data_IF_193125790122
#
_entry.id   IF_193125790122
#
_cell.length_a   1.000
_cell.length_b   1.000
_cell.length_c   1.000
_cell.angle_alpha   90.00
_cell.angle_beta   90.00
_cell.angle_gamma   90.00
#
_symmetry.space_group_name_H-M   'P 1'
#
loop_
_entity.id
_entity.type
_entity.pdbx_description
1 polymer ?
#
# COMPACT_ATOMS: atom_id res chain seq x y z
N UNK A 1 -12.05 -5.49 -17.30
CA UNK A 1 -11.73 -6.95 -18.10
C UNK A 1 -12.93 -7.85 -17.85
N UNK A 2 -13.52 -8.72 -18.12
CA UNK A 2 -14.52 -9.77 -17.59
C UNK A 2 -13.88 -10.93 -17.24
N UNK A 3 -14.36 -12.06 -16.41
CA UNK A 3 -13.25 -12.99 -15.86
C UNK A 3 -13.08 -13.59 -17.50
N UNK A 4 -13.55 -13.83 -17.99
CA UNK A 4 -13.82 -14.56 -19.54
C UNK A 4 -12.26 -13.88 -20.16
N UNK A 5 -13.57 -12.56 -20.63
CA UNK A 5 -12.04 -11.61 -21.35
C UNK A 5 -10.23 -11.50 -20.68
N UNK A 6 -10.25 -12.08 -19.17
CA UNK A 6 -8.70 -12.23 -18.16
C UNK A 6 -8.49 -13.47 -18.37
N UNK A 7 -8.79 -14.45 -18.88
CA UNK A 7 -8.65 -15.55 -18.69
C UNK A 7 -8.39 -15.68 -20.22
N UNK A 8 -8.87 -15.31 -21.01
CA UNK A 8 -8.50 -15.75 -22.83
C UNK A 8 -7.16 -14.72 -22.87
N UNK A 9 -6.95 -13.76 -22.44
CA UNK A 9 -5.92 -13.18 -22.40
C UNK A 9 -4.47 -13.35 -21.99
N UNK A 10 -4.75 -14.25 -20.58
CA UNK A 10 -3.49 -14.71 -19.71
C UNK A 10 -3.21 -16.23 -20.96
N UNK A 11 -4.40 -16.47 -21.19
CA UNK A 11 -4.25 -17.62 -22.13
C UNK A 11 -3.33 -17.53 -22.91
N UNK A 12 -3.77 -16.57 -24.10
CA UNK A 12 -2.99 -15.89 -25.24
C UNK A 12 -1.30 -15.72 -24.74
N UNK A 13 -1.38 -15.44 -23.46
CA UNK A 13 -0.04 -14.59 -22.86
C UNK A 13 0.88 -16.13 -22.69
N UNK A 14 0.44 -17.10 -22.49
CA UNK A 14 0.81 -18.17 -21.87
C UNK A 14 1.49 -19.04 -23.00
N UNK A 15 0.55 -18.88 -24.20
CA UNK A 15 0.86 -19.39 -26.01
C UNK A 15 1.89 -18.57 -26.21
N UNK A 16 2.38 -17.09 -25.99
CA UNK A 16 2.81 -16.81 -26.83
C UNK A 16 4.55 -16.99 -26.26
N UNK A 17 4.70 -16.58 -24.92
CA UNK A 17 5.16 -17.29 -23.98
C UNK A 17 6.14 -18.67 -23.79
N UNK A 18 5.04 -19.50 -24.71
CA UNK A 18 5.97 -20.96 -24.69
C UNK A 18 5.50 -21.56 -23.22
N UNK A 19 4.91 -21.03 -22.59
CA UNK A 19 4.52 -21.80 -21.00
C UNK A 19 2.86 -22.58 -20.82
N UNK A 20 3.57 -24.40 -21.08
CA UNK A 20 2.33 -25.16 -20.78
C UNK A 20 1.94 -24.97 -19.09
N UNK A 21 0.83 -24.29 -18.72
CA UNK A 21 -0.35 -23.90 -17.80
C UNK A 21 -1.14 -25.17 -17.87
N UNK A 22 -1.50 -25.65 -16.18
CA UNK A 22 -2.53 -26.27 -15.84
C UNK A 22 -4.30 -25.48 -15.67
N UNK A 23 -4.70 -26.25 -16.31
CA UNK A 23 -6.06 -25.58 -16.69
C UNK A 23 -6.84 -25.23 -15.04
N UNK A 24 -6.10 -25.37 -13.83
CA UNK A 24 -6.95 -25.09 -12.19
C UNK A 24 -5.76 -23.77 -11.97
N UNK A 25 -4.78 -23.86 -12.21
CA UNK A 25 -3.30 -23.22 -12.15
C UNK A 25 -4.00 -21.81 -12.87
N UNK A 26 -4.22 -21.87 -14.59
CA UNK A 26 -5.03 -20.84 -15.32
C UNK A 26 -6.08 -20.05 -14.37
N UNK A 27 -7.52 -20.89 -14.07
CA UNK A 27 -8.16 -20.60 -13.26
C UNK A 27 -8.05 -19.55 -12.02
N UNK A 28 -6.85 -19.91 -10.87
CA UNK A 28 -6.19 -19.80 -9.75
C UNK A 28 -5.48 -18.02 -10.44
N UNK A 29 -5.09 -18.07 -11.57
CA UNK A 29 -4.35 -16.82 -11.65
C UNK A 29 -5.30 -15.67 -12.33
N UNK A 30 -6.31 -16.43 -13.22
CA UNK A 30 -7.36 -15.05 -13.57
C UNK A 30 -8.41 -14.93 -12.67
N UNK A 31 -8.01 -15.79 -11.17
CA UNK A 31 -8.75 -15.14 -10.28
C UNK A 31 -8.22 -13.89 -9.24
N UNK A 32 -6.50 -14.38 -9.63
CA UNK A 32 -5.51 -13.25 -8.71
C UNK A 32 -5.53 -12.16 -9.80
N UNK A 33 -5.76 -12.04 -10.98
CA UNK A 33 -5.64 -10.98 -11.59
C UNK A 33 -7.11 -10.30 -11.83
N UNK A 34 -8.33 -10.62 -11.26
CA UNK A 34 -9.21 -10.37 -11.39
C UNK A 34 -9.15 -9.42 -9.64
N UNK A 35 -8.27 -9.72 -8.72
CA UNK A 35 -8.16 -9.04 -7.59
C UNK A 35 -7.42 -8.31 -7.45
N UNK A 36 -6.45 -8.57 -8.06
CA UNK A 36 -5.09 -7.62 -8.40
C UNK A 36 -4.95 -6.70 -9.52
N UNK A 37 -4.64 -6.94 -10.24
CA UNK A 37 -4.32 -6.84 -11.92
C UNK A 37 -3.50 -7.45 -13.14
N UNK A 38 -4.39 -7.13 -13.82
CA UNK A 38 -3.79 -7.95 -15.12
C UNK A 38 -2.43 -8.03 -15.52
N UNK A 39 -1.60 -6.89 -15.49
CA UNK A 39 0.15 -7.06 -15.10
C UNK A 39 0.88 -7.59 -14.13
N UNK A 40 -0.19 -7.63 -12.90
CA UNK A 40 0.80 -8.75 -12.06
C UNK A 40 0.10 -10.10 -12.25
N UNK A 41 -0.93 -10.36 -12.93
CA UNK A 41 -0.75 -11.85 -12.97
C UNK A 41 -0.28 -12.46 -14.73
N UNK A 42 0.43 -10.97 -15.60
CA UNK A 42 1.35 -11.35 -16.55
C UNK A 42 2.53 -11.61 -16.17
N UNK A 43 3.15 -11.04 -15.03
CA UNK A 43 4.03 -11.00 -14.54
C UNK A 43 4.33 -12.53 -13.77
N UNK A 44 3.21 -13.17 -13.40
CA UNK A 44 3.44 -14.48 -12.48
C UNK A 44 3.50 -15.47 -13.54
N UNK A 45 2.66 -15.34 -14.69
CA UNK A 45 3.32 -16.20 -15.80
C UNK A 45 4.54 -16.68 -15.76
N UNK A 46 5.72 -15.91 -16.32
CA UNK A 46 6.86 -15.90 -16.23
C UNK A 46 7.65 -16.32 -14.85
N UNK A 47 7.30 -15.83 -13.60
CA UNK A 47 7.40 -16.39 -12.54
C UNK A 47 7.62 -17.85 -11.98
N UNK A 48 6.09 -18.38 -12.58
CA UNK A 48 5.23 -19.47 -12.08
C UNK A 48 6.18 -20.32 -13.40
N UNK A 49 6.50 -19.97 -14.60
CA UNK A 49 7.14 -21.01 -15.19
C UNK A 49 9.00 -21.46 -14.71
N UNK A 50 9.50 -20.12 -14.46
CA UNK A 50 10.54 -20.66 -13.72
C UNK A 50 10.92 -21.25 -12.62
N UNK A 51 9.49 -21.07 -11.44
CA UNK A 51 9.46 -22.37 -10.40
C UNK A 51 9.01 -23.42 -10.79
N UNK A 52 8.56 -24.01 -12.22
CA UNK A 52 8.09 -25.15 -12.59
C UNK A 52 8.92 -25.66 -13.38
N UNK A 53 10.40 -25.13 -13.85
CA UNK A 53 11.54 -25.31 -14.02
C UNK A 53 12.83 -25.67 -13.14
N UNK A 54 12.26 -25.05 -12.27
CA UNK A 54 13.24 -25.55 -10.68
C UNK A 54 12.86 -26.75 -10.16
N UNK A 55 11.54 -27.14 -10.52
CA UNK A 55 10.92 -28.48 -9.98
C UNK A 55 11.39 -29.46 -10.99
N UNK A 56 11.56 -29.40 -11.89
CA UNK A 56 11.81 -29.84 -13.60
C UNK A 56 10.38 -30.55 -13.84
N UNK A 57 9.28 -29.63 -13.93
CA UNK A 57 8.21 -30.12 -14.52
C UNK A 57 8.53 -29.21 -15.83
N UNK A 58 7.79 -29.57 -16.60
CA UNK A 58 6.92 -28.86 -17.87
C UNK A 58 5.75 -28.04 -17.84
N UNK A 59 5.24 -28.27 -17.24
CA UNK A 59 3.73 -28.07 -17.23
C UNK A 59 3.80 -26.96 -15.40
N UNK A 60 3.37 -25.43 -15.52
CA UNK A 60 2.89 -25.08 -14.52
C UNK A 60 1.63 -25.73 -14.05
N UNK A 61 1.96 -25.63 -12.36
CA UNK A 61 0.77 -25.97 -11.45
C UNK A 61 0.50 -25.15 -10.78
N UNK A 62 -0.76 -24.87 -9.88
CA UNK A 62 -1.14 -24.59 -9.13
C UNK A 62 -0.10 -24.19 -7.75
N UNK A 63 0.46 -24.82 -7.42
CA UNK A 63 1.85 -24.87 -6.59
C UNK A 63 2.77 -23.78 -6.79
N UNK A 64 3.24 -23.84 -8.38
CA UNK A 64 3.97 -22.53 -8.61
C UNK A 64 4.00 -21.18 -8.05
N UNK A 65 2.19 -21.12 -8.67
CA UNK A 65 1.29 -19.49 -8.75
C UNK A 65 1.32 -19.42 -7.07
N UNK A 66 1.23 -20.52 -6.37
CA UNK A 66 1.28 -19.85 -5.16
C UNK A 66 2.49 -19.63 -4.84
N UNK A 67 3.51 -19.97 -4.69
CA UNK A 67 4.79 -20.08 -4.09
C UNK A 67 5.37 -19.02 -4.69
N UNK A 68 5.02 -18.15 -6.17
CA UNK A 68 5.31 -16.55 -6.35
C UNK A 68 4.57 -15.79 -6.07
N UNK A 69 2.99 -16.17 -5.75
CA UNK A 69 2.10 -15.35 -5.29
C UNK A 69 2.77 -14.66 -3.30
N UNK A 70 3.38 -15.83 -2.34
CA UNK A 70 3.86 -15.47 -1.60
C UNK A 70 5.46 -14.43 -1.95
N UNK A 71 6.53 -15.00 -2.88
CA UNK A 71 7.35 -13.96 -2.94
C UNK A 71 7.51 -13.09 -3.70
N UNK A 72 6.14 -12.80 -4.15
CA UNK A 72 6.43 -10.96 -4.64
C UNK A 72 4.48 -10.53 -4.85
N UNK A 73 4.80 -9.29 -4.09
CA UNK A 73 3.16 -8.72 -3.98
C UNK A 73 3.01 -7.91 -4.78
N UNK A 74 1.94 -8.18 -4.82
CA UNK A 74 1.36 -6.84 -5.28
C UNK A 74 1.26 -5.41 -4.86
N UNK A 75 0.25 -4.30 -5.86
CA UNK A 75 0.59 -2.91 -5.22
C UNK A 75 -0.35 -2.93 -3.95
N UNK A 76 -1.58 -4.12 -3.80
CA UNK A 76 -2.38 -3.65 -2.95
C UNK A 76 -1.66 -3.62 -1.62
N UNK A 77 -1.44 -5.05 -1.83
CA UNK A 77 -0.69 -5.93 -0.74
C UNK A 77 0.25 -5.13 0.15
N UNK A 78 0.93 -4.60 -0.94
CA UNK A 78 2.50 -3.77 -0.68
C UNK A 78 1.58 -2.32 0.43
N UNK A 79 0.68 -1.93 0.12
CA UNK A 79 0.21 -0.80 0.60
C UNK A 79 0.17 -0.99 1.69
N UNK A 80 -0.63 -2.08 2.08
CA UNK A 80 -1.47 -2.52 3.28
C UNK A 80 -0.38 -2.98 4.38
N UNK A 81 0.59 -3.75 3.85
CA UNK A 81 1.87 -4.14 4.78
C UNK A 81 2.89 -2.88 4.81
N UNK A 82 2.61 -1.50 4.05
CA UNK A 82 3.61 -0.39 4.48
C UNK A 82 2.81 0.52 5.45
N UNK A 83 1.59 0.33 5.41
CA UNK A 83 0.71 1.13 6.60
C UNK A 83 0.89 0.01 7.64
N UNK A 84 0.45 -1.30 7.99
CA UNK A 84 0.93 -1.92 9.32
C UNK A 84 2.07 -1.80 9.78
N UNK A 85 3.16 -1.85 9.21
CA UNK A 85 4.28 -1.02 9.78
C UNK A 85 5.10 0.31 9.14
N UNK A 86 4.41 1.27 9.31
CA UNK A 86 4.79 2.41 9.40
C UNK A 86 5.09 2.53 10.80
N UNK A 87 5.64 3.59 11.59
CA UNK A 87 6.60 3.33 13.03
C UNK A 87 7.63 3.24 12.61
N UNK A 88 7.63 1.66 11.66
CA UNK A 88 8.93 1.22 11.32
C UNK A 88 10.21 1.72 9.93
N UNK A 89 9.23 2.42 9.09
CA UNK A 89 9.06 3.52 8.56
C UNK A 89 9.83 4.61 8.23
N UNK A 90 10.97 5.47 8.19
CA UNK A 90 11.79 6.56 8.49
C UNK A 90 10.56 8.08 8.14
N UNK A 91 9.94 7.65 8.10
CA UNK A 91 8.81 9.00 7.54
C UNK A 91 7.23 8.87 7.81
N UNK A 92 7.15 8.30 8.93
CA UNK A 92 5.65 7.92 9.52
C UNK A 92 5.40 8.93 9.80
N UNK A 93 5.69 10.42 10.14
CA UNK A 93 5.23 11.29 10.65
C UNK A 93 3.50 11.76 10.04
N UNK A 94 2.26 11.10 10.50
CA UNK A 94 1.39 11.01 10.53
C UNK A 94 1.27 12.18 11.29
N UNK A 95 1.17 13.47 11.54
CA UNK A 95 0.39 14.35 12.35
C UNK A 95 0.23 13.89 13.47
N UNK A 96 0.50 13.54 14.53
CA UNK A 96 0.08 13.41 15.70
C UNK A 96 0.72 14.72 16.30
N UNK A 97 -0.63 15.13 17.05
CA UNK A 97 0.01 16.37 18.17
C UNK A 97 -0.50 18.02 17.00
N UNK A 98 -1.54 18.47 16.75
CA UNK A 98 -1.83 20.26 17.08
C UNK A 98 -3.11 20.66 17.48
N UNK A 99 -3.24 19.24 18.56
CA UNK A 99 -4.00 19.74 19.53
C UNK A 99 -3.69 20.19 20.92
N UNK A 100 -2.72 20.56 20.73
CA UNK A 100 -1.59 21.13 22.03
C UNK A 100 -2.22 22.58 22.47
N UNK A 101 -2.96 23.10 23.58
CA UNK A 101 -3.86 23.90 23.85
C UNK A 101 -2.94 25.26 23.73
N UNK A 102 -3.68 26.36 22.81
CA UNK A 102 -3.14 27.98 22.85
C UNK A 102 -3.24 28.21 24.35
N UNK A 103 -2.04 28.10 24.90
CA UNK A 103 -1.65 28.56 26.54
C UNK A 103 -1.71 30.37 25.94
N UNK A 104 -2.53 30.79 26.92
CA UNK A 104 -3.14 32.28 27.60
C UNK A 104 -1.07 32.53 28.21
N UNK A 105 -0.28 33.43 26.99
CA UNK A 105 0.62 34.32 27.17
C UNK A 105 -0.14 35.62 27.29
N UNK A 106 -0.31 35.63 28.37
CA UNK A 106 -0.90 37.06 29.12
C UNK A 106 1.21 38.00 29.28
N UNK A 107 1.81 38.60 28.01
CA UNK A 107 2.35 38.75 28.18
C UNK A 107 2.31 40.81 28.17
N UNK A 108 2.21 41.82 29.37
CA UNK A 108 1.72 42.80 30.34
C UNK A 108 2.85 43.95 29.17
N UNK A 109 2.31 44.53 28.54
CA UNK A 109 3.16 45.65 28.17
C UNK A 109 1.82 47.17 28.04
N UNK A 110 1.76 47.62 28.87
CA UNK A 110 0.76 48.86 29.25
C UNK A 110 1.83 49.54 29.39
N UNK A 111 2.08 50.69 28.32
CA UNK A 111 3.60 52.30 28.33
C UNK A 111 2.00 52.86 28.70
N UNK A 112 2.31 53.60 29.68
CA UNK A 112 2.08 55.16 30.33
C UNK A 112 0.69 55.20 29.49
N UNK A 113 0.08 56.44 30.52
CA UNK A 113 -0.44 57.40 30.46
C UNK A 113 -1.32 57.94 31.81
N UNK A 114 -0.38 59.25 31.78
CA UNK A 114 -0.43 60.08 33.09
C UNK A 114 -1.63 61.12 33.60
N UNK A 115 -1.61 61.71 34.73
CA UNK A 115 -2.80 62.13 34.89
C UNK A 115 -4.04 61.80 35.89
N UNK A 116 -4.22 62.23 37.37
CA UNK A 116 -4.99 61.76 38.20
C UNK A 116 -4.80 62.40 39.75
N UNK A 117 -4.41 63.67 39.74
CA UNK A 117 -4.46 64.60 41.12
C UNK A 117 -5.36 64.04 41.72
N UNK A 118 -4.91 64.08 43.13
CA UNK A 118 -6.24 64.72 44.12
C UNK A 118 -7.29 64.07 44.86
N UNK A 119 -7.43 63.44 45.89
CA UNK A 119 -7.87 63.38 47.20
C UNK A 119 -7.24 62.59 48.33
N UNK A 120 -7.20 63.00 49.59
CA UNK A 120 -8.20 63.74 50.79
C UNK A 120 -6.77 63.62 51.56
N UNK A 121 -7.14 65.08 52.27
CA UNK A 121 -6.23 65.35 53.78
C UNK A 121 -7.57 66.42 54.40
N UNK A 122 -7.48 65.37 55.25
CA UNK A 122 -8.01 66.06 57.34
C UNK A 122 -9.49 66.25 56.94
N UNK A 123 -10.37 65.83 57.84
CA UNK A 123 -11.78 65.56 58.89
C UNK A 123 -12.62 65.56 58.49
#
# INVERSE_FOLDING_TARGET
YTEEETRRILAVRCEEEDVEMAEDALELLTKIGMETSLRYAMQMIMAASLCAEKRKSAEVEIADIKRCYTLFVDVKRSTQFLMEYQNEFMYNELVEDSDEEEGDDDDESGEDDEEGEKQAMEE
#
